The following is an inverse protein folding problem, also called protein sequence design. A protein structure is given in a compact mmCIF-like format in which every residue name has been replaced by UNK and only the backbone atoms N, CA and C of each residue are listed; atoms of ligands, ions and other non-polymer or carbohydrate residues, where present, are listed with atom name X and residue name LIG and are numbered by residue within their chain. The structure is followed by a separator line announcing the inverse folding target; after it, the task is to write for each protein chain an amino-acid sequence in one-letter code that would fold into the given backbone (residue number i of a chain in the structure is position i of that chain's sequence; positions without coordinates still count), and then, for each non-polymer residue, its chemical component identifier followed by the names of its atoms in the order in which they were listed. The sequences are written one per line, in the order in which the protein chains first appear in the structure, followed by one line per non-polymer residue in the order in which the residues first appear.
data_IF_598979789987
#
_entry.id   IF_598979789987
#
_cell.length_a   1.000
_cell.length_b   1.000
_cell.length_c   1.000
_cell.angle_alpha   90.00
_cell.angle_beta   90.00
_cell.angle_gamma   90.00
#
_symmetry.space_group_name_H-M   'P 1'
#
loop_
_entity.id
_entity.type
_entity.pdbx_description
1 polymer ?
#
# COMPACT_ATOMS: atom_id res chain seq x y z
N UNK A 1 -25.65 -8.31 6.39
CA UNK A 1 -24.24 -7.71 7.38
C UNK A 1 -24.32 -8.09 8.75
N UNK A 2 -25.36 -9.26 9.02
CA UNK A 2 -25.55 -9.65 10.25
C UNK A 2 -24.07 -10.35 10.62
N UNK A 3 -24.02 -11.26 9.71
CA UNK A 3 -22.71 -12.02 10.17
C UNK A 3 -21.48 -11.97 9.74
N UNK A 4 -21.51 -10.37 10.08
CA UNK A 4 -19.76 -9.67 10.27
C UNK A 4 -19.18 -9.35 11.61
N UNK A 5 -18.16 -9.77 12.28
CA UNK A 5 -17.95 -9.15 13.46
C UNK A 5 -18.10 -8.25 13.81
N UNK A 6 -18.25 -7.39 15.15
CA UNK A 6 -18.56 -6.20 15.10
C UNK A 6 -16.84 -5.53 14.60
N UNK A 7 -17.13 -4.99 13.50
CA UNK A 7 -15.82 -4.16 13.67
C UNK A 7 -15.62 -2.66 13.46
N UNK A 8 -16.39 -1.87 14.24
CA UNK A 8 -17.02 -0.59 14.66
C UNK A 8 -16.09 0.24 15.26
N UNK A 9 -15.22 -0.24 16.54
CA UNK A 9 -14.59 0.26 17.25
C UNK A 9 -13.31 0.63 17.25
N UNK A 10 -12.84 0.30 15.49
CA UNK A 10 -11.29 0.21 15.63
C UNK A 10 -10.59 0.98 14.36
N UNK A 11 -11.73 2.00 13.49
CA UNK A 11 -11.40 2.10 12.17
C UNK A 11 -10.26 3.50 12.04
N UNK A 12 -9.00 3.05 11.70
CA UNK A 12 -8.10 4.50 11.90
C UNK A 12 -8.64 5.18 10.35
N UNK A 13 -9.01 6.36 10.94
CA UNK A 13 -8.77 7.83 9.91
C UNK A 13 -7.48 8.41 9.47
N UNK A 14 -7.06 9.18 8.88
CA UNK A 14 -5.96 9.87 8.27
C UNK A 14 -6.51 11.35 8.55
N UNK A 15 -6.75 11.83 9.80
CA UNK A 15 -7.60 13.27 9.78
C UNK A 15 -6.99 14.32 9.20
N UNK A 16 -5.66 14.12 8.41
CA UNK A 16 -5.45 15.43 7.55
C UNK A 16 -4.42 14.98 6.50
N UNK A 17 -4.96 14.68 5.18
CA UNK A 17 -4.21 13.61 3.91
C UNK A 17 -3.54 14.96 3.74
N UNK A 18 -2.36 14.30 2.74
CA UNK A 18 -1.57 15.51 1.95
C UNK A 18 -0.45 14.69 1.36
N UNK A 19 -0.25 15.25 0.08
CA UNK A 19 0.61 14.36 -1.01
C UNK A 19 1.92 15.12 -0.45
N UNK A 20 2.17 16.32 0.11
CA UNK A 20 3.41 17.09 0.61
C UNK A 20 4.27 16.00 0.74
N UNK A 21 5.79 15.68 0.47
CA UNK A 21 6.77 14.25 0.38
C UNK A 21 6.95 14.35 1.83
N UNK A 22 7.19 14.86 2.86
CA UNK A 22 7.63 15.18 4.44
C UNK A 22 6.20 14.66 5.12
N UNK A 23 5.19 15.17 4.88
CA UNK A 23 3.78 14.77 5.48
C UNK A 23 3.29 13.13 5.70
N UNK A 24 3.74 12.50 3.87
CA UNK A 24 3.66 11.15 3.41
C UNK A 24 4.74 10.26 4.40
N UNK A 25 5.58 10.62 4.16
CA UNK A 25 6.83 9.98 5.19
C UNK A 25 6.07 9.92 6.48
N UNK A 26 5.51 10.81 7.20
CA UNK A 26 5.22 10.75 8.53
C UNK A 26 4.19 10.23 8.69
N UNK A 27 3.07 10.17 7.63
CA UNK A 27 1.74 9.53 7.83
C UNK A 27 2.16 7.84 7.68
N UNK A 28 3.21 7.61 6.75
CA UNK A 28 3.63 6.15 6.30
C UNK A 28 4.21 5.12 7.57
N UNK A 29 5.23 6.46 7.97
CA UNK A 29 5.96 5.89 9.14
C UNK A 29 4.68 5.66 10.78
N UNK A 30 3.46 6.28 10.81
CA UNK A 30 2.83 6.12 11.43
C UNK A 30 2.02 5.15 11.68
N UNK A 31 1.20 4.70 10.49
CA UNK A 31 0.59 3.54 9.87
C UNK A 31 1.71 2.46 10.18
N UNK A 32 2.74 2.48 9.65
CA UNK A 32 3.76 1.58 9.77
C UNK A 32 4.19 0.72 11.00
N UNK A 33 3.89 2.06 12.15
CA UNK A 33 4.17 1.12 13.48
C UNK A 33 2.95 1.05 13.63
N UNK A 34 1.63 1.60 13.61
CA UNK A 34 0.23 0.99 14.37
C UNK A 34 0.23 -0.28 13.89
N UNK A 35 0.89 -1.01 12.63
CA UNK A 35 1.36 -2.22 12.34
C UNK A 35 2.06 -3.54 13.03
N UNK A 36 2.80 -2.71 13.69
CA UNK A 36 4.01 -3.39 14.25
C UNK A 36 4.88 -3.18 13.32
N UNK A 37 4.93 -2.50 12.42
CA UNK A 37 6.21 -2.81 11.26
C UNK A 37 6.77 -1.61 11.19
N UNK A 38 8.71 -2.17 11.21
CA UNK A 38 9.32 -1.13 11.01
C UNK A 38 9.47 -0.12 9.91
N UNK A 39 10.26 0.85 10.00
CA UNK A 39 10.45 1.76 8.89
C UNK A 39 10.96 1.31 7.72
N UNK A 40 12.34 0.16 8.55
CA UNK A 40 13.67 -0.44 7.51
C UNK A 40 12.65 -2.00 6.93
N UNK A 41 11.58 -2.37 7.86
CA UNK A 41 11.02 -3.85 7.27
C UNK A 41 10.26 -3.68 5.52
N UNK A 42 9.80 -4.81 5.44
CA UNK A 42 9.32 -4.90 4.21
C UNK A 42 7.70 -5.68 4.73
N UNK A 43 7.13 -4.63 3.53
CA UNK A 43 5.45 -4.52 4.13
C UNK A 43 4.92 -5.93 3.41
N UNK A 44 4.53 -6.88 4.10
CA UNK A 44 3.70 -8.23 2.82
C UNK A 44 2.09 -8.11 2.96
N UNK A 45 1.64 -9.05 1.95
CA UNK A 45 0.70 -9.27 1.58
C UNK A 45 -0.14 -9.33 3.54
N UNK A 46 0.51 -9.54 4.30
CA UNK A 46 -0.33 -10.72 5.37
C UNK A 46 -0.82 -9.06 6.37
N UNK A 47 0.11 -8.06 6.29
CA UNK A 47 0.37 -7.01 6.69
C UNK A 47 -0.96 -6.43 6.71
N UNK A 48 -0.97 -6.25 4.91
CA UNK A 48 -2.13 -5.33 4.33
C UNK A 48 -3.48 -6.18 4.26
N UNK A 49 -3.81 -7.47 4.84
CA UNK A 49 -4.69 -8.00 4.76
C UNK A 49 -5.20 -7.66 6.37
N UNK A 50 -4.45 -7.88 7.22
CA UNK A 50 -4.62 -7.98 8.47
C UNK A 50 -5.07 -6.21 8.71
N UNK A 51 -4.63 -5.32 8.05
CA UNK A 51 -5.47 -4.02 7.90
C UNK A 51 -6.51 -3.91 7.34
N UNK A 52 -7.34 -4.63 6.45
CA UNK A 52 -8.10 -4.75 5.92
C UNK A 52 -9.66 -5.45 6.74
N UNK A 53 -9.00 -6.25 7.55
CA UNK A 53 -9.67 -6.94 8.21
C UNK A 53 -10.40 -5.73 10.00
N UNK A 54 -9.27 -5.23 10.27
CA UNK A 54 -9.12 -4.23 11.55
C UNK A 54 -9.73 -3.05 11.19
N UNK A 55 -9.64 -2.32 9.99
CA UNK A 55 -10.69 -1.56 9.97
C UNK A 55 -12.09 -1.57 8.73
N UNK A 56 -12.51 -2.86 9.37
CA UNK A 56 -13.84 -3.32 8.75
C UNK A 56 -13.78 -3.14 7.20
N UNK A 57 -12.49 -3.55 6.14
CA UNK A 57 -12.65 -3.89 5.14
C UNK A 57 -12.86 -5.43 4.94
N UNK A 58 -13.70 -5.38 3.71
CA UNK A 58 -13.51 -7.21 3.19
C UNK A 58 -13.34 -7.16 1.88
N UNK A 59 -12.17 -8.04 1.31
CA UNK A 59 -11.65 -7.91 0.31
C UNK A 59 -12.42 -9.43 -0.01
N UNK A 60 -12.71 -8.73 -1.60
CA UNK A 60 -13.28 -9.53 -2.41
C UNK A 60 -12.47 -9.81 -3.69
N UNK A 61 -11.75 -11.40 -4.24
CA UNK A 61 -11.01 -11.09 -4.99
C UNK A 61 -12.15 -11.51 -6.31
N UNK A 62 -11.86 -11.13 -7.42
CA UNK A 62 -12.23 -11.30 -8.74
C UNK A 62 -11.68 -11.63 -9.61
N UNK A 63 -12.20 -12.73 -11.04
CA UNK A 63 -11.53 -12.58 -12.16
C UNK A 63 -12.47 -11.38 -13.25
N UNK A 64 -11.89 -10.48 -13.77
CA UNK A 64 -12.41 -9.27 -14.66
C UNK A 64 -12.12 -9.73 -16.20
N UNK A 65 -11.24 -10.56 -16.23
CA UNK A 65 -10.90 -10.66 -17.92
C UNK A 65 -9.53 -9.63 -18.01
N UNK A 66 -9.34 -9.65 -19.18
CA UNK A 66 -8.43 -9.00 -19.81
C UNK A 66 -8.60 -7.17 -19.46
N UNK A 67 -7.32 -6.91 -18.91
CA UNK A 67 -6.83 -5.44 -18.32
C UNK A 67 -7.48 -4.58 -19.15
N UNK A 68 -8.10 -4.09 -20.79
CA UNK A 68 -7.78 -3.19 -21.49
C UNK A 68 -9.21 -2.63 -21.32
N UNK A 69 -10.24 -3.42 -20.37
CA UNK A 69 -11.83 -2.54 -20.03
C UNK A 69 -11.71 -2.80 -18.89
N UNK A 70 -11.27 -3.13 -17.52
CA UNK A 70 -11.62 -3.40 -16.19
C UNK A 70 -10.38 -2.45 -15.05
N UNK A 71 -10.94 -1.64 -14.12
CA UNK A 71 -10.30 -1.14 -13.28
C UNK A 71 -9.81 -2.52 -12.43
N UNK A 72 -8.17 -1.61 -11.97
CA UNK A 72 -7.88 -3.04 -10.73
C UNK A 72 -8.33 -3.70 -9.76
N UNK A 73 -8.92 -2.67 -9.33
CA UNK A 73 -10.02 -2.75 -7.64
C UNK A 73 -10.97 -1.62 -8.28
N UNK A 74 -11.95 -2.01 -7.34
CA UNK A 74 -13.40 -1.25 -7.19
C UNK A 74 -13.91 -1.54 -5.41
N UNK A 75 -13.97 0.00 -5.09
CA UNK A 75 -14.28 0.49 -3.52
C UNK A 75 -15.51 0.48 -3.55
N UNK A 76 -16.72 0.00 -2.77
CA UNK A 76 -17.67 0.15 -2.35
C UNK A 76 -18.06 0.36 -0.33
N UNK A 77 -18.25 1.54 -0.42
CA UNK A 77 -18.22 1.78 1.04
C UNK A 77 -20.05 1.79 1.28
N UNK A 78 -20.47 0.99 2.24
CA UNK A 78 -21.73 1.02 3.41
C UNK A 78 -21.49 1.88 4.57
N UNK A 79 -21.88 3.05 4.38
CA UNK A 79 -22.11 4.41 5.52
C UNK A 79 -22.20 3.71 6.84
N UNK A 80 -23.43 3.21 6.32
CA UNK A 80 -24.71 2.82 7.62
C UNK A 80 -23.57 1.59 8.85
N UNK A 81 -23.47 0.74 7.92
CA UNK A 81 -22.58 -0.51 8.52
C UNK A 81 -21.51 0.15 8.77
N UNK A 82 -20.76 1.12 8.59
CA UNK A 82 -19.72 0.88 8.43
C UNK A 82 -18.50 0.02 7.60
N UNK A 83 -19.27 -0.53 6.91
CA UNK A 83 -18.59 -1.60 6.13
C UNK A 83 -17.77 -1.23 4.67
N UNK A 84 -16.35 -1.27 4.26
CA UNK A 84 -15.77 -1.40 3.15
C UNK A 84 -15.91 -2.74 2.61
N UNK A 85 -16.21 -3.08 0.95
CA UNK A 85 -16.22 -3.88 0.01
C UNK A 85 -14.73 -3.71 -0.55
N UNK A 86 -13.83 -4.13 -1.27
CA UNK A 86 -12.90 -4.01 -1.39
C UNK A 86 -12.70 -5.11 -3.01
N UNK A 87 -13.10 -4.74 -4.54
CA UNK A 87 -12.98 -6.14 -5.27
C UNK A 87 -11.55 -5.86 -5.89
N UNK A 88 -10.98 -7.10 -5.70
CA UNK A 88 -9.68 -6.84 -6.14
C UNK A 88 -9.71 -7.85 -7.41
N UNK A 89 -8.97 -7.40 -8.71
CA UNK A 89 -9.02 -7.78 -9.89
C UNK A 89 -7.18 -8.73 -9.73
N UNK A 90 -8.12 -10.15 -10.01
CA UNK A 90 -6.93 -11.10 -9.58
C UNK A 90 -6.26 -11.38 -11.21
N UNK A 91 -6.74 -11.00 -12.00
CA UNK A 91 -5.94 -10.71 -13.60
C UNK A 91 -4.97 -9.26 -13.82
N UNK A 92 -4.78 -8.85 -12.76
CA UNK A 92 -3.63 -8.05 -12.80
C UNK A 92 -2.59 -8.52 -12.33
N UNK A 93 -1.15 -7.48 -12.82
CA UNK A 93 0.25 -8.32 -12.51
C UNK A 93 0.54 -8.77 -10.76
N UNK A 94 0.97 -9.72 -10.58
CA UNK A 94 1.47 -9.84 -9.42
C UNK A 94 2.39 -8.69 -8.53
N UNK A 95 3.39 -7.89 -9.27
CA UNK A 95 4.27 -7.28 -8.93
C UNK A 95 3.13 -5.81 -9.01
N UNK A 96 2.29 -5.35 -9.52
CA UNK A 96 1.25 -4.13 -9.32
C UNK A 96 0.18 -4.91 -7.96
N UNK A 97 -0.09 -5.77 -7.51
CA UNK A 97 -1.21 -6.57 -6.92
C UNK A 97 -0.86 -5.82 -5.15
N UNK A 98 0.32 -6.04 -4.78
CA UNK A 98 0.77 -5.32 -3.77
C UNK A 98 0.48 -3.48 -3.32
N UNK A 99 0.80 -3.14 -4.81
CA UNK A 99 0.27 -1.79 -4.92
C UNK A 99 -1.32 -1.12 -4.72
N UNK A 100 -1.68 -2.07 -5.22
CA UNK A 100 -3.18 -2.05 -5.44
C UNK A 100 -4.13 -2.20 -4.22
N UNK A 101 -3.29 -2.96 -3.74
CA UNK A 101 -3.78 -3.25 -2.16
C UNK A 101 -3.44 -2.01 -1.11
N UNK A 102 -2.37 -1.56 -1.03
CA UNK A 102 -2.06 -0.37 0.03
C UNK A 102 -3.00 0.96 -0.80
N UNK A 103 -2.75 0.93 -2.37
CA UNK A 103 -3.91 2.18 -2.79
C UNK A 103 -5.33 2.00 -2.28
N UNK A 104 -6.20 0.76 -2.31
CA UNK A 104 -7.53 0.65 -1.60
C UNK A 104 -7.56 0.70 -0.16
N UNK A 105 -6.24 0.45 0.49
CA UNK A 105 -5.86 0.92 2.02
C UNK A 105 -6.24 2.31 2.65
N UNK A 106 -5.99 2.75 1.62
CA UNK A 106 -5.54 4.80 1.51
C UNK A 106 -6.74 4.52 1.59
N UNK A 107 -7.58 4.45 0.56
CA UNK A 107 -9.26 5.01 0.49
C UNK A 107 -10.07 4.44 2.18
N UNK A 108 -9.52 3.58 2.12
CA UNK A 108 -10.34 3.03 3.63
C UNK A 108 -9.63 3.95 5.05
N UNK A 109 -8.90 4.41 4.45
CA UNK A 109 -7.91 5.56 5.81
C UNK A 109 -8.61 7.03 5.80
N UNK A 110 -9.08 7.35 4.56
CA UNK A 110 -9.72 8.33 4.08
C UNK A 110 -10.91 8.78 3.07
N UNK A 111 -11.94 7.96 4.24
CA UNK A 111 -13.44 7.83 3.03
C UNK A 111 -13.96 8.99 2.79
N UNK A 112 -13.74 10.11 3.29
CA UNK A 112 -13.92 11.41 2.94
C UNK A 112 -13.27 12.18 2.08
N UNK A 113 -12.37 11.53 0.86
CA UNK A 113 -12.17 11.45 -0.13
C UNK A 113 -12.38 10.70 -1.36
N UNK A 114 -13.34 9.64 -0.90
CA UNK A 114 -13.92 8.37 -2.04
C UNK A 114 -14.24 9.20 -2.85
N UNK A 115 -13.48 8.42 -3.88
CA UNK A 115 -13.68 9.26 -5.54
C UNK A 115 -13.71 10.47 -5.88
N UNK A 116 -12.99 10.93 -5.40
CA UNK A 116 -12.21 12.29 -6.14
C UNK A 116 -10.80 12.04 -6.58
N UNK A 117 -10.32 13.03 -7.33
CA UNK A 117 -9.28 13.01 -7.87
C UNK A 117 -7.65 13.00 -6.95
N UNK A 118 -8.22 14.41 -5.53
CA UNK A 118 -7.30 14.14 -4.68
C UNK A 118 -7.80 13.11 -3.70
N UNK A 119 -8.15 12.51 -3.73
CA UNK A 119 -8.50 10.99 -2.96
C UNK A 119 -7.82 10.17 -3.56
N UNK A 120 -7.68 9.92 -5.11
CA UNK A 120 -6.94 9.09 -5.73
C UNK A 120 -5.15 9.52 -5.86
N UNK A 121 -5.01 10.66 -5.75
CA UNK A 121 -3.79 11.42 -5.90
C UNK A 121 -3.01 11.03 -4.55
N UNK A 122 -3.45 10.90 -3.13
CA UNK A 122 -3.18 10.66 -2.02
C UNK A 122 -3.08 9.13 -1.90
N UNK A 123 -3.95 8.26 -2.28
CA UNK A 123 -3.91 6.44 -2.43
C UNK A 123 -2.67 6.07 -3.02
N UNK A 124 -2.44 7.10 -4.09
CA UNK A 124 -1.44 6.49 -4.77
C UNK A 124 0.36 6.98 -4.32
N UNK A 125 0.37 8.09 -3.55
CA UNK A 125 1.37 8.49 -3.19
C UNK A 125 1.30 7.90 -1.65
N UNK A 126 0.08 7.87 -1.12
CA UNK A 126 0.40 6.95 0.83
C UNK A 126 0.82 5.42 0.33
N UNK A 127 0.39 4.85 -1.11
CA UNK A 127 0.52 3.71 -1.04
C UNK A 127 2.35 3.48 -1.86
N UNK A 128 2.59 3.98 -2.39
CA UNK A 128 3.91 4.08 -2.37
C UNK A 128 5.05 4.16 -1.33
N UNK A 129 4.45 5.21 -0.90
CA UNK A 129 5.55 5.28 0.71
C UNK A 129 5.45 4.34 1.87
N UNK A 130 4.14 3.67 1.89
CA UNK A 130 4.05 2.74 2.63
C UNK A 130 4.59 1.48 2.37
N UNK A 131 5.04 1.15 1.18
CA UNK A 131 5.36 -0.16 0.23
C UNK A 131 6.96 0.05 0.37
N UNK A 132 7.38 1.23 0.03
CA UNK A 132 9.05 1.44 0.01
C UNK A 132 9.23 3.33 0.37
N UNK A 133 9.00 3.28 2.18
CA UNK A 133 9.26 4.38 2.54
C UNK A 133 11.02 5.00 2.29
N UNK A 134 10.66 6.46 2.76
CA UNK A 134 12.80 6.73 2.99
C UNK A 134 13.78 6.60 3.26
N UNK A 135 13.07 5.85 4.52
CA UNK A 135 14.25 4.65 5.36
C UNK A 135 14.47 3.34 4.87
N UNK A 136 14.03 2.70 4.18
CA UNK A 136 13.96 1.49 3.22
C UNK A 136 14.28 2.13 1.75
N UNK A 137 14.44 2.72 0.96
CA UNK A 137 15.36 3.15 0.31
C UNK A 137 16.28 3.67 0.38
N UNK A 138 16.71 4.33 1.60
CA UNK A 138 17.96 4.30 1.53
C UNK A 138 18.60 3.09 1.79
N UNK A 139 18.67 2.30 2.65
CA UNK A 139 18.97 1.03 3.53
C UNK A 139 19.37 0.22 1.38
N UNK A 140 18.03 0.48 0.73
CA UNK A 140 18.33 -0.22 -0.48
C UNK A 140 19.43 0.08 -1.96
N UNK A 141 19.52 1.76 -1.25
CA UNK A 141 20.56 2.55 -1.94
C UNK A 141 22.15 2.59 -1.61
N UNK A 142 21.89 1.87 -0.73
CA UNK A 142 23.28 2.08 -0.13
C UNK A 142 24.14 0.51 -0.26
N UNK A 143 23.21 -0.73 -0.01
CA UNK A 143 23.05 -1.61 -0.61
C UNK A 143 23.59 -2.14 -2.09
N UNK A 144 22.98 -1.34 -2.71
CA UNK A 144 22.91 -1.21 -4.61
C UNK A 144 24.34 -0.86 -4.73
N UNK A 145 25.17 1.03 -4.13
CA UNK A 145 25.86 1.25 -4.43
C UNK A 145 27.26 0.33 -3.88
N UNK A 146 27.07 -0.61 -3.11
CA UNK A 146 28.49 -1.08 -2.84
C UNK A 146 28.51 -2.67 -3.29
N UNK A 147 26.84 -3.20 -4.24
CA UNK A 147 27.32 -4.43 -4.85
C UNK A 147 27.29 -3.76 -6.20
N UNK A 148 27.78 -2.09 -6.50
CA UNK A 148 27.82 -1.55 -8.10
C UNK A 148 29.47 -1.36 -7.66
N UNK A 149 29.82 -0.71 -6.68
CA UNK A 149 31.62 -1.07 -6.72
C UNK A 149 32.29 -2.17 -6.47
N UNK A 150 31.50 -3.34 -5.34
CA UNK A 150 32.31 -4.47 -6.13
C UNK A 150 31.74 -5.26 -7.39
N UNK A 151 31.30 -4.97 -7.82
CA UNK A 151 30.64 -5.25 -9.68
C UNK A 151 31.80 -4.59 -10.74
N UNK A 152 32.33 -3.31 -10.37
CA UNK A 152 33.25 -2.39 -10.92
C UNK A 152 34.68 -2.98 -10.46
N UNK A 153 35.17 -3.52 -9.58
CA UNK A 153 36.27 -3.95 -8.66
C UNK A 153 36.34 -5.88 -9.42
N UNK A 154 35.60 -6.04 -9.65
CA UNK A 154 35.50 -7.83 -10.41
C UNK A 154 35.59 -7.32 -11.97
N UNK A 155 34.91 -6.28 -12.46
CA UNK A 155 35.59 -5.98 -13.71
C UNK A 155 36.67 -5.75 -14.06
N UNK A 156 37.02 -4.78 -13.19
CA UNK A 156 38.59 -4.63 -13.39
C UNK A 156 39.49 -5.24 -13.56
N UNK A 157 39.24 -6.71 -12.53
CA UNK A 157 40.33 -7.73 -12.32
C UNK A 157 40.56 -8.51 -13.12
N UNK A 158 39.06 -9.01 -13.84
CA UNK A 158 38.92 -9.49 -15.15
C UNK A 158 39.41 -8.90 -16.61
N UNK A 159 39.52 -7.36 -16.52
CA UNK A 159 40.18 -6.94 -17.46
C UNK A 159 41.91 -7.00 -17.25
N UNK A 160 42.39 -7.05 -16.37
CA UNK A 160 43.81 -7.17 -15.82
C UNK A 160 44.20 -8.57 -16.18
N UNK A 161 43.10 -9.56 -16.07
CA UNK A 161 43.46 -10.59 -16.28
C UNK A 161 43.87 -11.65 -17.56
#
# INVERSE_FOLDING_TARGET
VAFLPELRSLRVQIPSPTTQYDGLQAMAAEVRTRIGLGGQAVLSYEHLIDQFGTNGAVIVPVLWGEKQNHKNALHILLPQEQVTFIFLNLDTRLEDFKFWMAHELAHVYTPDLAGSDEGEDFADALAGTLLFPRSLAEVAYVQAARHSAVAGEVRELQRLA
#
